data_IF_133537064417
#
_entry.id   IF_133537064417
#
_cell.length_a   1.000
_cell.length_b   1.000
_cell.length_c   1.000
_cell.angle_alpha   90.00
_cell.angle_beta   90.00
_cell.angle_gamma   90.00
#
_symmetry.space_group_name_H-M   'P 1'
#
loop_
_entity.id
_entity.type
_entity.pdbx_description
1 polymer ?
#
# COMPACT_ATOMS: atom_id res chain seq x y z
N UNK A 1 -5.78 26.14 63.44
CA UNK A 1 -6.13 25.04 64.15
C UNK A 1 -7.40 24.42 62.82
N UNK A 2 -7.29 23.16 62.51
CA UNK A 2 -6.71 22.47 62.42
C UNK A 2 -6.67 21.43 60.93
N UNK A 3 -6.13 21.41 60.01
CA UNK A 3 -6.67 20.41 59.10
C UNK A 3 -7.01 18.93 58.99
N UNK A 4 -8.33 18.53 58.41
CA UNK A 4 -7.88 17.27 57.52
C UNK A 4 -7.63 16.16 58.01
N UNK A 5 -8.93 15.21 58.15
CA UNK A 5 -9.20 13.91 58.19
C UNK A 5 -8.23 12.76 57.85
N UNK A 6 -8.15 11.44 58.71
CA UNK A 6 -7.62 10.52 58.91
C UNK A 6 -7.48 9.57 57.81
N UNK A 7 -6.15 9.62 57.59
CA UNK A 7 -5.57 8.44 56.83
C UNK A 7 -5.84 6.85 57.32
N UNK A 8 -6.46 5.84 56.72
CA UNK A 8 -6.28 4.84 57.34
C UNK A 8 -5.99 3.72 55.76
N UNK A 9 -4.43 2.82 56.19
CA UNK A 9 -3.59 2.56 55.48
C UNK A 9 -4.29 0.97 54.90
N UNK A 10 -3.48 0.43 53.90
CA UNK A 10 -3.32 -0.81 53.51
C UNK A 10 -4.13 -2.09 52.53
N UNK A 11 -3.66 -2.23 51.78
CA UNK A 11 -4.06 -3.55 51.05
C UNK A 11 -3.43 -3.93 49.95
N UNK A 12 -2.21 -4.44 49.80
CA UNK A 12 -1.74 -5.31 48.54
C UNK A 12 -2.19 -6.54 47.88
N UNK A 13 -2.11 -6.81 46.84
CA UNK A 13 -2.15 -8.24 46.16
C UNK A 13 -2.81 -7.95 44.55
N UNK A 14 -2.39 -8.63 43.67
CA UNK A 14 -2.04 -9.66 43.62
C UNK A 14 -2.43 -10.20 42.00
N UNK A 15 -2.01 -10.21 41.12
CA UNK A 15 -2.04 -11.05 39.81
C UNK A 15 -3.44 -11.67 39.10
N UNK A 16 -4.05 -11.50 37.93
CA UNK A 16 -5.15 -12.34 37.26
C UNK A 16 -5.43 -11.74 36.07
N UNK A 17 -4.75 -11.65 35.05
CA UNK A 17 -5.53 -11.10 33.79
C UNK A 17 -6.10 -11.89 32.90
N UNK A 18 -7.42 -11.61 32.85
CA UNK A 18 -8.56 -12.11 31.78
C UNK A 18 -8.89 -11.13 30.45
N UNK A 19 -8.26 -11.29 29.37
CA UNK A 19 -8.83 -10.05 28.65
C UNK A 19 -10.03 -10.01 28.33
N UNK A 20 -10.29 -8.62 27.97
CA UNK A 20 -11.80 -8.46 26.99
C UNK A 20 -11.71 -9.60 25.66
N UNK A 21 -13.06 -10.03 25.32
CA UNK A 21 -12.79 -10.82 24.12
C UNK A 21 -13.35 -9.90 23.07
N UNK A 22 -12.33 -10.22 21.92
CA UNK A 22 -12.63 -9.36 20.89
C UNK A 22 -13.43 -9.46 19.70
N UNK A 23 -14.58 -10.37 20.12
CA UNK A 23 -15.92 -10.57 19.31
C UNK A 23 -17.03 -9.18 19.41
N UNK A 24 -17.45 -7.83 18.62
CA UNK A 24 -18.61 -7.77 18.75
C UNK A 24 -19.44 -7.72 19.82
N UNK A 25 -20.00 -6.92 20.50
CA UNK A 25 -20.85 -7.34 21.67
C UNK A 25 -20.91 -8.53 22.47
N UNK A 26 -19.71 -9.09 22.45
CA UNK A 26 -19.19 -10.12 23.71
C UNK A 26 -18.71 -9.39 25.11
N UNK A 27 -19.83 -10.00 26.26
CA UNK A 27 -19.34 -9.56 27.09
C UNK A 27 -18.59 -10.49 28.37
N UNK A 28 -18.51 -11.78 27.83
CA UNK A 28 -17.58 -12.61 28.47
C UNK A 28 -16.06 -12.38 28.55
N UNK A 29 -15.25 -13.18 29.58
CA UNK A 29 -14.15 -12.62 29.87
C UNK A 29 -13.19 -13.98 29.11
N UNK A 30 -11.96 -13.54 28.57
CA UNK A 30 -11.42 -14.41 27.81
C UNK A 30 -10.52 -15.43 29.27
N UNK A 31 -11.12 -16.69 29.89
CA UNK A 31 -10.42 -17.91 30.58
C UNK A 31 -9.04 -18.65 30.25
N UNK A 32 -9.48 -18.82 28.81
CA UNK A 32 -8.43 -19.19 28.00
C UNK A 32 -7.97 -18.25 27.43
N UNK A 33 -6.41 -18.29 26.71
CA UNK A 33 -5.88 -17.21 26.05
C UNK A 33 -6.28 -18.28 24.55
N UNK A 34 -7.23 -18.36 23.79
CA UNK A 34 -7.18 -18.96 22.94
C UNK A 34 -7.13 -17.53 21.55
N UNK A 35 -5.86 -17.29 21.14
CA UNK A 35 -4.94 -16.45 20.53
C UNK A 35 -5.66 -16.68 19.09
N UNK A 36 -5.88 -15.89 17.93
CA UNK A 36 -5.94 -16.07 16.47
C UNK A 36 -4.93 -16.42 15.86
N UNK A 37 -4.09 -17.60 15.32
CA UNK A 37 -3.16 -18.29 15.02
C UNK A 37 -2.63 -17.64 13.95
N UNK A 38 -3.25 -16.67 12.79
CA UNK A 38 -3.15 -16.12 11.97
C UNK A 38 -1.94 -14.57 12.31
N UNK A 39 -2.87 -13.69 14.02
CA UNK A 39 -2.37 -12.65 14.23
C UNK A 39 -1.40 -13.34 14.87
N UNK A 40 -0.71 -14.06 15.51
CA UNK A 40 0.52 -14.67 15.93
C UNK A 40 1.41 -14.66 14.62
N UNK A 41 1.31 -15.82 13.72
CA UNK A 41 2.19 -15.92 12.82
C UNK A 41 2.58 -14.66 11.96
N UNK A 42 2.13 -13.18 11.98
CA UNK A 42 2.06 -12.65 11.35
C UNK A 42 2.58 -11.27 12.32
N UNK A 43 2.77 -11.37 13.30
CA UNK A 43 3.62 -10.43 14.29
C UNK A 43 2.72 -9.07 14.58
N UNK A 44 0.86 -9.57 14.23
CA UNK A 44 -0.09 -8.67 15.02
C UNK A 44 0.10 -9.01 16.23
N UNK A 45 -0.58 -7.82 16.76
CA UNK A 45 -1.12 -7.87 18.40
C UNK A 45 -2.35 -8.83 18.47
N UNK A 46 -1.95 -9.66 18.91
CA UNK A 46 -2.44 -11.34 19.27
C UNK A 46 -3.98 -10.66 19.59
N UNK A 47 -5.37 -11.02 18.78
CA UNK A 47 -6.57 -11.27 19.32
C UNK A 47 -6.67 -12.53 19.79
N UNK A 48 -7.84 -12.07 21.52
CA UNK A 48 -8.54 -13.20 22.19
C UNK A 48 -9.93 -13.19 22.30
N UNK A 49 -9.83 -14.82 21.96
CA UNK A 49 -11.78 -14.91 22.13
C UNK A 49 -12.05 -15.88 23.53
N UNK A 50 -13.26 -16.17 23.84
CA UNK A 50 -13.00 -15.84 25.06
C UNK A 50 -13.80 -17.58 24.84
N UNK A 51 -14.09 -18.55 23.69
CA UNK A 51 -14.37 -20.31 23.32
C UNK A 51 -14.42 -20.25 21.74
N UNK A 52 -14.24 -21.37 21.64
CA UNK A 52 -13.99 -21.47 20.01
C UNK A 52 -15.30 -21.44 19.32
N UNK A 53 -16.46 -21.17 19.78
CA UNK A 53 -17.46 -20.87 19.15
C UNK A 53 -17.63 -19.49 18.72
N UNK A 54 -17.33 -19.05 19.82
CA UNK A 54 -16.58 -17.65 19.30
C UNK A 54 -15.87 -16.75 18.27
N UNK A 55 -15.03 -17.32 18.26
CA UNK A 55 -13.75 -17.63 17.08
C UNK A 55 -14.26 -18.00 15.85
N UNK A 56 -15.41 -18.87 15.87
CA UNK A 56 -15.81 -19.67 14.86
C UNK A 56 -17.11 -18.46 14.18
N UNK A 57 -17.94 -17.83 14.85
CA UNK A 57 -18.44 -17.09 14.42
C UNK A 57 -18.05 -15.57 14.03
N UNK A 58 -17.12 -15.27 14.89
CA UNK A 58 -16.07 -13.82 14.13
C UNK A 58 -15.12 -14.22 13.51
N UNK A 59 -14.54 -14.93 12.90
CA UNK A 59 -13.82 -15.58 12.32
C UNK A 59 -13.68 -14.42 10.74
N UNK A 60 -15.18 -14.59 9.74
CA UNK A 60 -15.58 -13.88 8.76
C UNK A 60 -15.02 -12.22 8.81
N UNK A 61 -15.11 -11.68 10.05
CA UNK A 61 -15.36 -10.57 10.34
C UNK A 61 -13.48 -10.17 10.72
N UNK A 62 -13.37 -11.11 11.69
CA UNK A 62 -11.74 -10.88 12.35
C UNK A 62 -10.72 -11.00 11.12
N UNK A 63 -10.65 -11.81 10.20
CA UNK A 63 -9.55 -12.44 8.80
C UNK A 63 -9.40 -10.99 7.94
N UNK A 64 -10.51 -10.13 8.04
CA UNK A 64 -10.94 -8.53 7.44
C UNK A 64 -9.41 -8.08 7.83
N UNK A 65 -8.96 -7.54 9.45
CA UNK A 65 -8.28 -7.29 9.89
C UNK A 65 -6.69 -7.47 9.22
N UNK A 66 -6.74 -8.38 8.89
CA UNK A 66 -5.38 -9.53 8.87
C UNK A 66 -5.21 -8.56 7.20
N UNK A 67 -6.28 -8.39 6.38
CA UNK A 67 -6.37 -7.67 5.43
C UNK A 67 -5.31 -6.49 5.00
N UNK A 68 -6.21 -5.71 6.06
CA UNK A 68 -5.75 -4.16 6.20
C UNK A 68 -4.52 -4.00 6.29
N UNK A 69 -3.92 -5.37 7.74
CA UNK A 69 -2.67 -5.62 8.11
C UNK A 69 -1.51 -5.23 7.11
N UNK A 70 -2.14 -6.52 5.77
CA UNK A 70 -0.90 -6.71 4.73
C UNK A 70 -0.99 -5.64 4.17
N UNK A 71 -1.74 -5.03 3.91
CA UNK A 71 -1.78 -4.04 2.64
C UNK A 71 -0.69 -2.58 3.39
N UNK A 72 -1.10 -2.44 5.17
CA UNK A 72 -0.65 -1.53 5.36
C UNK A 72 1.10 -1.54 5.69
N UNK A 73 1.24 -3.09 5.69
CA UNK A 73 3.01 -3.58 5.68
C UNK A 73 3.42 -3.76 4.96
N UNK A 74 2.62 -3.78 3.41
CA UNK A 74 3.29 -3.38 2.37
C UNK A 74 3.50 -1.81 2.00
N UNK A 75 2.78 -0.87 2.51
CA UNK A 75 3.05 0.65 2.37
C UNK A 75 4.34 0.68 2.85
N UNK A 76 4.46 0.37 4.18
CA UNK A 76 5.67 0.66 5.04
C UNK A 76 6.57 0.14 4.46
N UNK A 77 6.91 -0.71 3.69
CA UNK A 77 7.83 -1.10 3.05
C UNK A 77 9.10 -0.50 2.25
N UNK A 78 8.57 0.88 2.27
CA UNK A 78 9.80 1.81 1.70
C UNK A 78 9.96 3.10 2.49
N UNK A 79 11.30 2.62 3.03
CA UNK A 79 12.20 3.71 3.61
C UNK A 79 13.10 3.38 5.07
N UNK A 80 14.14 2.40 4.46
CA UNK A 80 15.36 2.25 5.35
C UNK A 80 16.43 1.67 4.61
N UNK A 81 17.23 2.32 3.68
CA UNK A 81 18.28 2.12 3.05
C UNK A 81 18.74 3.52 1.71
N UNK A 82 19.92 4.00 1.48
CA UNK A 82 20.24 4.65 0.71
C UNK A 82 19.92 4.19 -0.43
N UNK A 83 19.30 4.33 -1.29
CA UNK A 83 18.48 3.47 -2.10
C UNK A 83 19.20 4.90 -3.15
N UNK A 84 20.41 4.59 -4.09
CA UNK A 84 20.37 5.26 -5.47
C UNK A 84 19.72 5.93 -6.27
N UNK A 85 18.78 5.12 -6.40
CA UNK A 85 17.55 5.37 -6.96
C UNK A 85 15.93 5.64 -6.45
N UNK A 86 14.95 6.24 -6.66
CA UNK A 86 14.05 6.62 -6.16
C UNK A 86 12.75 5.41 -6.57
N UNK A 87 11.83 5.16 -5.17
CA UNK A 87 11.20 4.27 -5.05
C UNK A 87 10.39 3.46 -5.91
N UNK A 88 10.25 4.54 -7.28
CA UNK A 88 9.57 3.64 -8.42
C UNK A 88 11.19 2.89 -9.28
N UNK A 89 11.89 3.42 -9.08
CA UNK A 89 13.03 2.85 -9.80
C UNK A 89 13.47 3.44 -11.47
N UNK A 90 12.73 4.50 -11.89
CA UNK A 90 12.95 4.95 -12.53
C UNK A 90 13.20 5.80 -12.87
N UNK A 91 12.41 7.24 -12.12
CA UNK A 91 12.06 8.38 -12.03
C UNK A 91 13.08 9.08 -11.19
N UNK A 92 13.36 10.29 -11.61
CA UNK A 92 14.58 10.94 -10.90
C UNK A 92 14.11 12.51 -10.22
N UNK A 93 14.64 12.92 -9.36
CA UNK A 93 14.14 14.36 -8.57
C UNK A 93 14.47 15.09 -9.87
N UNK A 94 13.69 16.37 -10.14
CA UNK A 94 14.32 17.38 -11.20
C UNK A 94 15.21 18.19 -10.61
N UNK A 95 15.74 18.34 -9.26
CA UNK A 95 16.43 19.12 -8.86
C UNK A 95 17.74 18.36 -8.56
N UNK A 96 17.44 16.78 -8.82
CA UNK A 96 18.79 15.81 -8.50
C UNK A 96 19.85 16.44 -9.44
N UNK A 97 21.15 16.23 -9.21
CA UNK A 97 22.56 16.68 -9.54
C UNK A 97 22.92 15.66 -10.72
N UNK A 98 23.24 15.98 -12.02
CA UNK A 98 23.81 15.47 -13.44
C UNK A 98 24.27 13.79 -13.37
N UNK A 99 25.09 13.63 -12.48
CA UNK A 99 25.38 12.32 -11.71
C UNK A 99 24.63 11.32 -11.44
N UNK A 100 23.21 11.84 -10.92
CA UNK A 100 22.13 10.93 -9.80
C UNK A 100 20.99 10.79 -11.59
N UNK A 101 20.86 11.46 -11.95
CA UNK A 101 20.27 12.00 -13.52
C UNK A 101 20.73 10.62 -14.50
N UNK A 102 21.99 10.93 -14.51
CA UNK A 102 22.64 10.05 -15.58
C UNK A 102 23.29 8.60 -15.21
N UNK A 103 22.51 8.12 -13.62
CA UNK A 103 22.68 7.31 -13.58
C UNK A 103 21.81 6.24 -13.78
N UNK A 104 22.48 4.42 -13.84
CA UNK A 104 21.99 3.52 -14.70
C UNK A 104 19.99 3.54 -13.44
N UNK A 105 19.49 3.11 -13.82
CA UNK A 105 18.23 2.19 -13.27
C UNK A 105 18.61 0.71 -12.24
N UNK A 106 18.50 0.53 -11.23
CA UNK A 106 18.99 -0.93 -10.67
C UNK A 106 18.36 -1.99 -11.49
N UNK A 107 17.64 -1.93 -12.16
CA UNK A 107 16.80 -3.16 -12.96
C UNK A 107 18.20 -3.32 -14.20
N UNK A 108 18.81 -1.87 -14.79
CA UNK A 108 19.13 -2.17 -15.99
C UNK A 108 20.70 -3.15 -15.44
N UNK A 109 21.02 -3.03 -14.13
CA UNK A 109 22.59 -3.79 -13.80
C UNK A 109 22.84 -5.34 -13.85
N UNK A 110 21.41 -5.85 -14.11
CA UNK A 110 21.15 -7.53 -14.61
C UNK A 110 20.84 -7.44 -15.88
N UNK A 111 20.44 -6.84 -16.83
CA UNK A 111 20.24 -6.85 -17.90
C UNK A 111 21.57 -6.89 -18.97
N UNK A 112 21.13 -7.64 -20.15
CA UNK A 112 22.11 -7.49 -20.84
C UNK A 112 21.94 -7.07 -22.26
N UNK A 113 22.28 -5.63 -22.36
CA UNK A 113 22.23 -4.79 -23.56
C UNK A 113 22.91 -5.34 -25.05
N UNK A 114 22.51 -5.21 -25.96
CA UNK A 114 22.95 -5.55 -27.43
C UNK A 114 23.97 -4.61 -27.92
N UNK A 115 24.32 -3.24 -27.34
CA UNK A 115 24.95 -2.21 -27.91
C UNK A 115 25.57 -1.62 -26.57
N UNK A 116 26.21 -0.65 -26.72
CA UNK A 116 26.99 0.47 -25.82
C UNK A 116 25.61 1.48 -25.15
N UNK A 117 24.45 1.60 -25.58
CA UNK A 117 23.44 2.30 -25.41
C UNK A 117 23.10 2.09 -23.34
N UNK A 118 22.77 2.66 -22.85
CA UNK A 118 22.40 2.33 -21.43
C UNK A 118 21.12 3.57 -21.01
N UNK A 119 19.94 2.90 -20.48
CA UNK A 119 19.08 3.68 -19.91
C UNK A 119 19.21 4.63 -18.45
N UNK A 120 18.79 5.81 -18.56
CA UNK A 120 19.10 6.56 -17.54
C UNK A 120 18.11 6.96 -16.78
N UNK A 121 18.23 7.74 -15.70
CA UNK A 121 16.62 8.02 -14.96
C UNK A 121 16.39 8.86 -15.34
N UNK A 122 14.28 8.98 -15.72
CA UNK A 122 13.84 9.80 -16.56
C UNK A 122 13.54 10.91 -14.93
N UNK A 123 12.94 12.10 -15.96
CA UNK A 123 12.52 13.05 -15.11
C UNK A 123 11.22 12.95 -14.67
N UNK A 124 10.49 13.72 -13.59
CA UNK A 124 8.81 13.05 -13.35
C UNK A 124 8.14 13.42 -14.48
N UNK A 125 6.40 13.25 -15.17
CA UNK A 125 6.04 13.50 -16.32
C UNK A 125 5.59 14.60 -16.02
N UNK A 126 5.71 15.42 -16.98
CA UNK A 126 5.31 16.66 -17.66
C UNK A 126 4.14 16.81 -17.15
N UNK A 127 3.25 18.06 -16.21
CA UNK A 127 2.11 18.76 -16.51
C UNK A 127 1.38 19.25 -17.77
N UNK A 128 0.09 18.71 -17.87
CA UNK A 128 -0.01 19.11 -19.68
C UNK A 128 -1.05 20.11 -18.85
N UNK A 129 -1.38 21.50 -19.85
CA UNK A 129 -2.69 22.99 -19.35
C UNK A 129 -3.86 22.15 -19.71
N UNK A 130 -4.45 22.57 -19.25
CA UNK A 130 -6.49 22.42 -19.31
C UNK A 130 -6.98 22.62 -20.15
N UNK A 131 -6.42 23.31 -20.98
CA UNK A 131 -7.04 24.71 -21.87
C UNK A 131 -7.02 23.77 -23.22
N UNK A 132 -5.94 22.81 -23.54
CA UNK A 132 -5.40 22.38 -24.88
C UNK A 132 -6.34 20.99 -25.50
N UNK A 133 -6.54 20.32 -25.94
CA UNK A 133 -7.57 19.30 -26.42
C UNK A 133 -6.81 18.08 -25.81
N UNK A 134 -7.23 17.22 -25.42
CA UNK A 134 -6.39 15.96 -25.01
C UNK A 134 -6.77 14.88 -26.17
N UNK A 135 -5.98 13.93 -26.42
CA UNK A 135 -6.46 12.90 -26.71
C UNK A 135 -7.26 11.92 -25.90
N UNK A 136 -7.84 10.28 -26.75
CA UNK A 136 -8.73 10.07 -26.07
C UNK A 136 -7.93 9.05 -24.83
N UNK A 137 -6.25 8.90 -25.44
CA UNK A 137 -5.82 8.21 -24.62
C UNK A 137 -5.11 8.63 -23.27
N UNK A 138 -5.08 10.09 -23.58
CA UNK A 138 -4.45 11.40 -22.56
C UNK A 138 -4.76 11.13 -20.94
N UNK A 139 -6.11 10.09 -20.51
CA UNK A 139 -6.37 10.42 -19.76
C UNK A 139 -6.52 9.36 -19.50
N UNK A 140 -6.72 7.90 -20.15
CA UNK A 140 -7.02 6.58 -19.87
C UNK A 140 -6.48 5.96 -18.46
N UNK A 141 -6.41 5.21 -17.67
CA UNK A 141 -5.80 5.03 -16.41
C UNK A 141 -4.30 3.90 -17.16
N UNK A 142 -4.79 3.00 -17.90
CA UNK A 142 -3.87 2.24 -18.98
C UNK A 142 -2.93 3.37 -20.20
N UNK A 143 -3.41 4.13 -20.74
CA UNK A 143 -3.15 4.92 -21.71
C UNK A 143 -3.28 4.22 -23.33
N UNK A 144 -4.28 3.73 -22.74
CA UNK A 144 -4.99 2.76 -24.21
C UNK A 144 -5.65 3.97 -25.11
N UNK A 145 -5.90 3.61 -26.58
CA UNK A 145 -6.46 4.65 -27.10
C UNK A 145 -7.72 3.62 -27.45
N UNK A 146 -8.48 4.10 -27.41
CA UNK A 146 -9.81 3.36 -27.63
C UNK A 146 -10.16 3.56 -28.77
N UNK A 147 -10.20 4.80 -29.81
CA UNK A 147 -10.22 4.96 -31.05
C UNK A 147 -9.13 4.00 -31.65
N UNK A 148 -8.03 3.75 -31.37
CA UNK A 148 -7.10 3.15 -32.07
C UNK A 148 -7.34 1.26 -32.42
N UNK A 149 -7.98 1.46 -30.97
CA UNK A 149 -8.66 -0.29 -31.31
C UNK A 149 -9.49 -1.14 -31.49
N UNK A 150 -10.67 0.02 -31.50
CA UNK A 150 -11.83 -0.07 -32.86
C UNK A 150 -11.30 0.38 -34.39
N UNK A 151 -10.44 0.98 -34.92
CA UNK A 151 -9.78 0.87 -35.92
C UNK A 151 -9.34 -0.23 -36.67
N UNK A 152 -8.61 -0.56 -35.44
CA UNK A 152 -7.52 -2.39 -35.25
C UNK A 152 -8.81 -3.27 -35.77
N UNK A 153 -9.96 -3.15 -35.26
CA UNK A 153 -10.83 -3.94 -34.82
C UNK A 153 -11.81 -4.38 -36.29
N UNK A 154 -12.09 -3.15 -36.42
CA UNK A 154 -13.12 -2.98 -37.66
C UNK A 154 -12.73 -2.17 -39.23
N UNK A 155 -11.48 -1.96 -38.67
CA UNK A 155 -11.20 -1.39 -40.55
C UNK A 155 -9.96 -2.33 -41.17
N UNK A 156 -10.13 -2.39 -42.03
CA UNK A 156 -9.45 -2.93 -43.11
C UNK A 156 -9.03 -1.83 -44.01
N UNK A 157 -9.35 -0.59 -44.40
CA UNK A 157 -9.01 0.19 -45.44
C UNK A 157 -8.32 1.28 -44.97
N UNK A 158 -7.53 1.85 -45.56
CA UNK A 158 -6.80 3.32 -45.09
C UNK A 158 -7.55 4.19 -45.72
N UNK A 159 -7.99 5.15 -44.34
CA UNK A 159 -8.82 6.57 -44.45
C UNK A 159 -8.22 7.27 -45.65
N UNK A 160 -8.74 7.88 -46.31
CA UNK A 160 -8.83 8.94 -47.18
C UNK A 160 -8.99 10.23 -46.43
N UNK A 161 -8.40 11.12 -46.26
CA UNK A 161 -8.38 12.48 -46.05
C UNK A 161 -9.27 13.47 -46.99
N UNK A 162 -10.21 13.99 -46.36
CA UNK A 162 -11.01 14.57 -46.85
C UNK A 162 -10.50 16.65 -46.99
N UNK A 163 -10.93 17.31 -47.78
CA UNK A 163 -9.79 18.40 -48.21
C UNK A 163 -9.96 19.44 -46.43
N UNK A 164 -10.84 19.22 -45.95
CA UNK A 164 -10.98 19.44 -44.22
C UNK A 164 -9.76 19.38 -43.29
N UNK A 165 -9.29 18.26 -43.31
CA UNK A 165 -8.20 17.43 -42.97
C UNK A 165 -7.09 17.35 -43.45
N UNK A 166 -6.70 18.21 -44.50
CA UNK A 166 -5.28 18.06 -45.21
C UNK A 166 -4.47 19.28 -44.88
#
# INVERSE_FOLDING_TARGET
TTMASKNASSGAGGGGGGGECASPGCTNVVEKRLACPTCVKLGLPPTYFCSQSCFKKNYATHKRIHKIALQIMEAQKGSSGHRKTPPDGVTCDPSAPPEIRLSEPQWASSYSFSGSLRPTLLSPRRPMPPAIRRPDYADHMAGVSDSEQRDRASNNSIRVYGPDEL
#
